data_IF_409873922514
#
_entry.id   IF_409873922514
#
_cell.length_a   1.000
_cell.length_b   1.000
_cell.length_c   1.000
_cell.angle_alpha   90.00
_cell.angle_beta   90.00
_cell.angle_gamma   90.00
#
_symmetry.space_group_name_H-M   'P 1'
#
loop_
_entity.id
_entity.type
_entity.pdbx_description
1 polymer ?
#
# COMPACT_ATOMS: atom_id res chain seq x y z
N UNK A 1 -29.82 6.43 18.29
CA UNK A 1 -28.47 7.28 18.45
C UNK A 1 -27.54 6.94 19.86
N UNK A 2 -26.44 5.94 19.68
CA UNK A 2 -25.59 5.53 20.34
C UNK A 2 -24.63 6.29 20.88
N UNK A 3 -24.00 6.14 22.05
CA UNK A 3 -23.10 6.82 22.68
C UNK A 3 -21.74 6.19 22.74
N UNK A 4 -20.30 6.62 22.33
CA UNK A 4 -19.27 5.70 22.22
C UNK A 4 -18.82 6.07 23.93
N UNK A 5 -18.93 4.71 24.06
CA UNK A 5 -18.76 4.36 25.94
C UNK A 5 -17.58 4.82 26.59
N UNK A 6 -15.94 5.15 25.52
CA UNK A 6 -15.27 5.47 25.91
C UNK A 6 -14.90 7.23 25.66
N UNK A 7 -14.87 7.75 24.77
CA UNK A 7 -15.12 9.26 24.33
C UNK A 7 -16.25 10.04 24.65
N UNK A 8 -17.41 9.25 24.81
CA UNK A 8 -18.92 9.99 24.78
C UNK A 8 -19.51 10.79 23.73
N UNK A 9 -18.60 10.54 22.50
CA UNK A 9 -19.20 11.07 21.58
C UNK A 9 -20.55 10.19 20.78
N UNK A 10 -21.11 11.10 20.44
CA UNK A 10 -22.61 10.48 19.26
C UNK A 10 -22.44 9.76 18.17
N UNK A 11 -22.46 8.69 17.86
CA UNK A 11 -22.21 7.48 17.17
C UNK A 11 -23.56 7.52 16.22
N UNK A 12 -23.43 7.91 14.71
CA UNK A 12 -24.79 7.63 13.90
C UNK A 12 -25.10 6.02 13.70
N UNK A 13 -26.43 5.88 13.56
CA UNK A 13 -26.70 4.50 13.10
C UNK A 13 -25.94 3.80 12.22
N UNK A 14 -25.04 3.17 12.21
CA UNK A 14 -24.50 1.99 11.44
C UNK A 14 -22.63 2.49 11.39
N UNK A 15 -22.22 3.87 12.26
CA UNK A 15 -20.86 3.87 12.20
C UNK A 15 -20.37 3.22 13.51
N UNK A 16 -19.06 3.47 13.29
CA UNK A 16 -17.80 2.84 14.82
C UNK A 16 -17.17 4.17 15.38
N UNK A 17 -17.33 4.50 16.77
CA UNK A 17 -16.70 5.56 17.17
C UNK A 17 -15.00 5.25 17.10
N UNK A 18 -14.37 6.14 16.12
CA UNK A 18 -13.21 6.91 16.21
C UNK A 18 -11.76 7.03 17.19
N UNK A 19 -12.22 7.71 18.54
CA UNK A 19 -11.73 7.13 19.39
C UNK A 19 -10.68 5.96 19.68
N UNK A 20 -9.12 6.50 20.08
CA UNK A 20 -8.00 5.48 20.14
C UNK A 20 -8.73 4.43 20.85
N UNK A 21 -9.46 4.61 22.35
CA UNK A 21 -9.86 3.36 23.27
C UNK A 21 -10.81 2.52 22.43
N UNK A 22 -11.42 3.33 21.38
CA UNK A 22 -12.37 2.57 21.02
C UNK A 22 -11.74 1.28 19.98
N UNK A 23 -11.08 1.96 19.30
CA UNK A 23 -10.34 1.20 18.25
C UNK A 23 -9.25 0.25 18.77
N UNK A 24 -8.81 0.55 19.83
CA UNK A 24 -7.73 -0.66 20.64
C UNK A 24 -8.83 -1.64 21.03
N UNK A 25 -9.98 -1.31 22.08
CA UNK A 25 -10.90 -2.15 21.77
C UNK A 25 -11.23 -3.59 20.36
N UNK A 26 -12.04 -2.93 19.43
CA UNK A 26 -12.20 -3.57 18.46
C UNK A 26 -10.66 -4.38 17.81
N UNK A 27 -10.10 -3.79 17.80
CA UNK A 27 -8.72 -4.45 17.44
C UNK A 27 -8.64 -6.11 18.38
N UNK A 28 -8.42 -5.60 19.84
CA UNK A 28 -8.66 -6.45 20.74
C UNK A 28 -9.27 -7.63 20.61
N UNK A 29 -10.55 -7.20 20.54
CA UNK A 29 -12.08 -8.21 20.14
C UNK A 29 -11.55 -9.39 19.27
N UNK A 30 -10.78 -9.13 17.97
CA UNK A 30 -10.62 -10.43 16.91
C UNK A 30 -9.44 -10.81 17.61
N UNK A 31 -8.59 -10.74 18.49
CA UNK A 31 -7.40 -11.25 18.87
C UNK A 31 -7.48 -12.69 19.90
N UNK A 32 -9.00 -12.91 19.98
CA UNK A 32 -9.13 -14.19 21.03
C UNK A 32 -10.04 -15.15 19.29
N UNK A 33 -9.51 -15.69 18.65
CA UNK A 33 -9.32 -16.97 18.23
C UNK A 33 -8.24 -17.08 17.73
N UNK A 34 -7.30 -17.64 18.69
CA UNK A 34 -6.26 -18.98 18.22
C UNK A 34 -6.44 -20.05 18.84
N UNK A 35 -6.31 -20.73 17.95
CA UNK A 35 -5.85 -22.00 18.32
C UNK A 35 -7.18 -22.93 18.07
N UNK A 36 -7.60 -23.92 17.41
CA UNK A 36 -7.74 -25.27 16.50
C UNK A 36 -8.08 -25.89 15.64
N UNK A 37 -7.27 -26.97 14.64
CA UNK A 37 -7.51 -27.88 14.09
C UNK A 37 -8.20 -27.35 12.41
N UNK A 38 -7.35 -27.79 11.55
CA UNK A 38 -7.50 -28.15 10.53
C UNK A 38 -9.41 -28.35 9.71
N UNK A 39 -9.91 -28.05 8.53
CA UNK A 39 -10.91 -28.01 7.51
C UNK A 39 -12.07 -27.15 8.00
N UNK A 40 -11.72 -26.34 6.85
CA UNK A 40 -13.52 -26.36 6.31
C UNK A 40 -14.18 -25.29 6.71
N UNK A 41 -13.98 -24.02 5.51
CA UNK A 41 -15.35 -22.95 5.54
C UNK A 41 -14.71 -21.90 4.61
N UNK A 42 -14.51 -22.42 2.95
CA UNK A 42 -14.68 -21.63 1.79
C UNK A 42 -16.06 -21.41 2.03
N UNK A 43 -16.81 -20.30 1.54
CA UNK A 43 -17.95 -19.53 1.68
C UNK A 43 -17.48 -18.41 0.78
N UNK A 44 -16.82 -18.39 -0.45
CA UNK A 44 -17.72 -17.33 -1.75
C UNK A 44 -18.57 -16.27 -1.33
N UNK A 45 -18.02 -15.06 -1.68
CA UNK A 45 -17.47 -14.61 -2.80
C UNK A 45 -16.56 -13.50 -3.00
N UNK A 46 -15.54 -13.38 -3.49
CA UNK A 46 -15.04 -12.59 -4.48
C UNK A 46 -14.83 -13.32 -5.85
N UNK A 47 -16.08 -13.64 -6.39
CA UNK A 47 -16.32 -13.84 -7.66
C UNK A 47 -16.63 -12.72 -8.22
N UNK A 48 -15.58 -12.23 -9.07
CA UNK A 48 -15.62 -10.54 -9.62
C UNK A 48 -14.71 -9.68 -9.01
N UNK A 49 -13.09 -9.93 -8.83
CA UNK A 49 -12.20 -8.45 -8.88
C UNK A 49 -11.53 -9.23 -9.33
N UNK A 50 -10.90 -10.10 -10.55
CA UNK A 50 -10.03 -10.05 -11.24
C UNK A 50 -10.83 -10.25 -12.59
N UNK A 51 -10.06 -9.14 -13.44
CA UNK A 51 -10.48 -8.09 -14.23
C UNK A 51 -10.91 -6.80 -14.14
N UNK A 52 -9.98 -5.79 -13.76
CA UNK A 52 -9.53 -5.11 -14.98
C UNK A 52 -8.53 -4.50 -14.44
N UNK A 53 -7.47 -5.23 -14.94
CA UNK A 53 -6.62 -5.14 -15.89
C UNK A 53 -6.94 -4.64 -17.25
N UNK A 54 -6.10 -3.72 -17.97
CA UNK A 54 -6.66 -2.64 -19.19
C UNK A 54 -6.92 -1.25 -18.82
N UNK A 55 -6.54 -0.28 -18.67
CA UNK A 55 -5.97 0.57 -20.07
C UNK A 55 -4.88 1.40 -19.92
N UNK A 56 -3.29 1.63 -18.91
CA UNK A 56 -2.30 2.27 -19.46
C UNK A 56 -1.00 1.45 -19.53
N UNK A 57 -0.91 -0.09 -19.94
CA UNK A 57 0.13 -0.13 -20.17
C UNK A 57 0.44 0.25 -21.41
N UNK A 58 0.85 1.62 -21.66
CA UNK A 58 1.26 2.25 -22.70
C UNK A 58 2.96 1.42 -22.55
N UNK A 59 2.65 0.71 -24.04
CA UNK A 59 3.84 -0.32 -23.82
C UNK A 59 5.16 0.69 -24.61
N UNK A 60 5.84 1.48 -23.96
CA UNK A 60 6.64 1.63 -24.60
C UNK A 60 7.49 2.29 -22.67
N UNK A 61 7.43 1.92 -21.49
CA UNK A 61 8.02 2.45 -20.45
C UNK A 61 9.21 2.25 -20.21
N UNK A 62 10.03 3.08 -19.95
CA UNK A 62 11.54 2.57 -20.02
C UNK A 62 12.07 1.74 -18.38
N UNK A 63 11.14 1.18 -18.00
CA UNK A 63 11.26 0.49 -16.81
C UNK A 63 11.01 1.08 -15.34
N UNK A 64 10.80 2.05 -15.26
CA UNK A 64 10.50 3.31 -14.29
C UNK A 64 8.89 2.80 -13.78
N UNK A 65 8.19 2.04 -13.97
CA UNK A 65 6.71 1.99 -13.57
C UNK A 65 7.01 0.78 -12.67
N UNK A 66 7.73 -0.29 -13.27
CA UNK A 66 7.92 -1.38 -12.47
C UNK A 66 7.86 -1.73 -11.51
N UNK A 67 8.92 -0.54 -10.52
CA UNK A 67 8.31 -0.79 -8.98
C UNK A 67 7.38 -0.76 -8.74
N UNK A 68 6.82 0.54 -9.20
CA UNK A 68 5.27 1.24 -8.36
C UNK A 68 4.46 -0.08 -8.67
N UNK A 69 4.76 -1.00 -9.97
CA UNK A 69 3.50 -2.02 -10.09
C UNK A 69 3.86 -3.14 -9.22
N UNK A 70 4.93 -3.15 -8.58
CA UNK A 70 5.29 -4.29 -7.37
C UNK A 70 4.59 -4.03 -6.49
N UNK A 71 5.12 -2.63 -6.05
CA UNK A 71 4.08 -2.11 -4.71
C UNK A 71 2.79 -1.91 -4.27
N UNK A 72 2.16 -1.32 -5.32
CA UNK A 72 0.72 -1.60 -5.65
C UNK A 72 0.41 -2.92 -5.40
N UNK A 73 0.87 -3.76 -6.20
CA UNK A 73 0.79 -5.52 -6.26
C UNK A 73 0.82 -6.15 -4.77
N UNK A 74 1.75 -5.67 -4.15
CA UNK A 74 1.94 -6.00 -3.18
C UNK A 74 1.33 -5.78 -2.08
N UNK A 75 0.36 -4.50 -2.19
CA UNK A 75 -0.64 -3.90 -1.02
C UNK A 75 -1.97 -4.99 -1.24
N UNK A 76 -2.18 -5.25 -2.96
CA UNK A 76 -3.37 -5.91 -3.13
C UNK A 76 -3.42 -7.05 -2.79
N UNK A 77 -2.07 -7.61 -3.08
CA UNK A 77 -2.20 -9.13 -2.11
C UNK A 77 -1.91 -9.17 -0.69
N UNK A 78 -1.51 -8.48 0.05
CA UNK A 78 -0.79 -8.63 1.14
C UNK A 78 0.20 -9.22 1.02
N UNK A 79 0.96 -8.88 0.23
CA UNK A 79 2.40 -10.06 0.42
C UNK A 79 3.28 -8.83 0.56
N UNK A 80 4.36 -8.52 1.30
CA UNK A 80 5.12 -7.84 1.86
C UNK A 80 6.38 -8.56 0.83
N UNK A 81 6.45 -9.29 0.76
CA UNK A 81 7.61 -10.09 -0.33
C UNK A 81 7.32 -9.64 -1.72
N UNK A 82 6.33 -9.05 -2.07
CA UNK A 82 5.62 -8.86 -3.43
C UNK A 82 6.02 -7.00 -3.01
N UNK A 83 6.03 -6.62 -2.29
CA UNK A 83 5.68 -5.16 -1.88
C UNK A 83 7.22 -4.69 -1.91
N UNK A 84 8.22 -5.70 -1.27
CA UNK A 84 9.26 -5.37 -0.78
C UNK A 84 10.44 -5.57 -2.52
N UNK A 85 10.17 -6.25 -2.97
CA UNK A 85 11.03 -6.06 -4.47
C UNK A 85 10.99 -4.80 -5.46
N UNK A 86 9.74 -4.16 -4.98
CA UNK A 86 10.26 -2.18 -4.96
C UNK A 86 11.39 -1.55 -5.09
N UNK A 87 11.76 -2.22 -3.94
CA UNK A 87 13.02 -1.46 -2.75
C UNK A 87 14.39 -1.45 -3.48
N UNK A 88 15.65 -1.59 -3.55
CA UNK A 88 16.93 -1.89 -2.96
C UNK A 88 17.14 -3.04 -2.41
N UNK A 89 17.95 -3.94 -2.20
CA UNK A 89 18.20 -4.92 -1.82
C UNK A 89 18.00 -4.06 0.20
N UNK A 90 18.72 -3.78 0.21
CA UNK A 90 18.96 -3.49 1.52
C UNK A 90 17.42 -3.04 2.50
N UNK A 91 16.59 -2.03 1.79
CA UNK A 91 15.40 -1.24 2.35
C UNK A 91 14.76 -3.37 1.64
N UNK A 92 14.68 -4.08 1.08
CA UNK A 92 13.86 -4.99 0.57
C UNK A 92 13.92 -5.76 1.70
N UNK A 93 15.02 -6.26 2.24
CA UNK A 93 15.41 -6.89 3.32
C UNK A 93 14.99 -6.87 4.89
N UNK A 94 15.11 -5.16 4.96
CA UNK A 94 14.96 -4.80 5.90
C UNK A 94 13.06 -4.89 6.42
N UNK A 95 12.89 -4.52 5.36
CA UNK A 95 11.24 -4.57 4.98
C UNK A 95 10.89 -6.08 5.41
N UNK A 96 11.27 -7.04 4.66
CA UNK A 96 10.67 -8.44 5.02
C UNK A 96 11.06 -8.70 6.62
N UNK A 97 12.24 -8.30 7.02
CA UNK A 97 12.64 -8.84 8.61
C UNK A 97 11.27 -8.09 9.55
N UNK A 98 10.85 -6.74 8.86
CA UNK A 98 10.06 -5.89 10.16
C UNK A 98 8.76 -5.72 9.82
N UNK A 99 8.37 -6.16 8.82
CA UNK A 99 6.66 -6.72 8.41
C UNK A 99 6.56 -7.60 8.30
N UNK A 100 5.35 -7.99 8.44
CA UNK A 100 4.35 -9.65 8.04
C UNK A 100 3.45 -8.99 7.07
N UNK A 101 2.66 -9.91 6.28
CA UNK A 101 1.79 -9.98 5.37
C UNK A 101 0.63 -9.66 5.89
N UNK A 102 0.36 -9.87 7.77
CA UNK A 102 -0.65 -9.56 8.78
C UNK A 102 -1.15 -8.02 8.60
N UNK A 103 0.96 -7.55 8.77
CA UNK A 103 0.56 -6.05 8.94
C UNK A 103 -0.33 -5.32 7.57
N UNK A 104 0.06 -5.86 6.21
CA UNK A 104 -0.43 -5.29 4.91
C UNK A 104 -1.98 -5.65 5.38
N UNK A 105 -3.00 -7.10 5.89
CA UNK A 105 -4.09 -7.19 6.62
C UNK A 105 -5.03 -6.15 6.61
N UNK A 106 -3.75 -6.39 8.27
CA UNK A 106 -4.15 -4.57 9.08
C UNK A 106 -4.70 -3.46 8.23
N UNK A 107 -4.17 -3.02 7.57
CA UNK A 107 -4.00 -1.63 6.67
C UNK A 107 -4.99 -2.26 6.05
N UNK A 108 -5.64 -3.04 5.00
CA UNK A 108 -6.70 -2.88 4.15
C UNK A 108 -8.00 -3.40 4.99
N UNK A 109 -7.47 -3.89 6.17
CA UNK A 109 -9.13 -3.99 7.75
C UNK A 109 -9.20 -2.69 7.51
N UNK A 110 -8.31 -1.94 8.14
CA UNK A 110 -8.90 -0.80 8.19
C UNK A 110 -9.24 0.34 7.16
N UNK A 111 -8.82 0.20 5.71
CA UNK A 111 -9.83 0.78 4.89
C UNK A 111 -10.09 0.16 4.89
N UNK A 112 -11.32 -0.89 4.95
CA UNK A 112 -12.53 -1.54 4.98
C UNK A 112 -13.07 -1.03 5.63
N UNK A 113 -12.75 -0.55 6.87
CA UNK A 113 -13.69 0.28 7.76
C UNK A 113 -13.92 1.81 7.33
N UNK A 114 -13.02 2.17 7.08
CA UNK A 114 -13.02 3.27 6.57
C UNK A 114 -13.71 3.76 5.34
N UNK A 115 -13.64 2.68 4.16
CA UNK A 115 -14.76 3.32 2.66
C UNK A 115 -15.28 2.01 3.00
N UNK A 116 -15.40 1.02 3.22
CA UNK A 116 -16.37 -0.20 3.07
C UNK A 116 -15.53 -1.36 2.81
N UNK A 117 -16.29 -2.51 2.86
CA UNK A 117 -15.53 -3.95 2.37
C UNK A 117 -15.50 -4.11 1.37
N UNK A 118 -14.38 -5.22 0.91
CA UNK A 118 -13.73 -5.27 -0.55
C UNK A 118 -12.93 -4.04 -1.13
N UNK A 119 -12.36 -3.88 -0.30
CA UNK A 119 -11.75 -2.56 -0.85
C UNK A 119 -11.10 -2.85 -2.27
N UNK A 120 -10.47 -2.13 -3.27
CA UNK A 120 -9.95 -2.02 -4.47
C UNK A 120 -9.09 -0.86 -4.47
N UNK A 121 -7.59 -1.02 -4.63
CA UNK A 121 -6.81 0.03 -4.80
C UNK A 121 -6.25 0.15 -6.48
N UNK A 122 -6.48 1.26 -6.84
CA UNK A 122 -5.87 1.23 -7.99
C UNK A 122 -4.85 2.67 -8.29
N UNK A 123 -3.87 2.76 -9.30
CA UNK A 123 -3.12 3.87 -9.29
C UNK A 123 -3.13 4.35 -10.87
N UNK A 124 -2.66 5.57 -11.05
CA UNK A 124 -2.38 5.89 -12.27
C UNK A 124 -1.14 6.95 -12.37
N UNK A 125 -0.12 7.08 -13.11
CA UNK A 125 1.27 7.75 -12.85
C UNK A 125 0.77 8.65 -14.14
N UNK A 126 0.49 10.26 -12.94
CA UNK A 126 -0.02 11.28 -13.65
C UNK A 126 0.86 12.28 -14.26
N UNK A 127 1.63 12.48 -13.78
CA UNK A 127 2.92 12.84 -14.23
C UNK A 127 4.71 12.09 -14.19
N UNK A 128 5.44 12.22 -14.52
CA UNK A 128 6.78 12.04 -14.55
C UNK A 128 7.87 13.03 -15.04
N UNK A 129 8.41 13.38 -14.16
CA UNK A 129 9.69 14.34 -14.01
C UNK A 129 11.13 13.79 -14.02
N UNK A 130 12.09 13.85 -14.84
CA UNK A 130 13.33 13.57 -15.06
C UNK A 130 14.01 14.25 -14.30
N UNK A 131 14.97 13.54 -13.11
CA UNK A 131 15.67 13.93 -11.71
C UNK A 131 17.08 14.74 -12.78
N UNK A 132 17.52 15.94 -12.13
CA UNK A 132 18.72 16.30 -12.87
C UNK A 132 19.61 15.64 -12.20
N UNK A 133 21.17 15.67 -12.60
CA UNK A 133 22.29 15.41 -12.25
C UNK A 133 22.40 15.52 -10.94
N UNK A 134 23.06 16.76 -10.30
CA UNK A 134 22.33 17.39 -9.29
C UNK A 134 21.92 16.55 -8.34
N UNK A 135 20.51 16.19 -8.56
CA UNK A 135 18.99 15.67 -7.56
C UNK A 135 20.32 14.24 -7.75
N UNK A 136 20.11 13.89 -8.67
CA UNK A 136 20.37 12.13 -8.71
C UNK A 136 21.72 12.08 -7.89
N UNK A 137 22.76 12.84 -7.81
CA UNK A 137 24.04 12.79 -6.97
C UNK A 137 23.63 13.18 -5.32
N UNK A 138 22.61 13.54 -5.08
CA UNK A 138 21.97 13.60 -4.08
C UNK A 138 21.59 12.93 -3.80
N UNK A 139 20.60 12.30 -4.14
CA UNK A 139 20.50 10.91 -3.98
C UNK A 139 21.36 9.57 -3.51
N UNK A 140 22.18 9.59 -4.22
CA UNK A 140 23.38 8.57 -3.94
C UNK A 140 24.20 9.02 -3.15
N UNK A 141 24.20 10.06 -2.43
CA UNK A 141 24.46 10.48 -1.61
C UNK A 141 24.23 9.40 -0.16
N UNK A 142 22.87 10.05 -0.27
CA UNK A 142 21.78 9.70 1.03
C UNK A 142 21.92 7.64 0.83
N UNK A 143 21.75 7.52 0.00
CA UNK A 143 21.48 6.01 -0.72
C UNK A 143 22.67 5.18 -0.17
N UNK A 144 24.00 5.60 -0.65
CA UNK A 144 24.45 4.82 -1.37
C UNK A 144 24.77 4.03 -2.13
N UNK A 145 23.48 4.42 -2.98
CA UNK A 145 23.75 3.35 -4.59
C UNK A 145 24.40 4.46 -5.64
N UNK A 146 24.35 3.60 -6.95
CA UNK A 146 25.14 4.55 -8.08
C UNK A 146 23.85 4.64 -8.81
N UNK A 147 23.72 5.40 -9.08
CA UNK A 147 21.95 5.93 -10.24
C UNK A 147 22.26 6.22 -11.42
N UNK A 148 21.90 5.49 -12.58
CA UNK A 148 21.50 5.65 -13.61
C UNK A 148 21.22 7.03 -13.95
N UNK A 149 20.06 7.17 -13.75
CA UNK A 149 18.35 7.41 -14.08
C UNK A 149 17.50 7.45 -12.86
N UNK A 150 16.94 8.27 -12.81
CA UNK A 150 15.98 8.81 -11.70
C UNK A 150 14.54 9.64 -12.22
N UNK A 151 13.16 8.95 -12.07
CA UNK A 151 12.02 9.92 -11.94
C UNK A 151 11.17 10.16 -10.94
N UNK A 152 10.88 11.15 -11.19
CA UNK A 152 9.92 11.70 -10.10
C UNK A 152 8.26 11.74 -10.74
N UNK A 153 7.52 10.59 -9.73
CA UNK A 153 6.15 10.25 -10.34
C UNK A 153 5.20 11.20 -9.62
N UNK A 154 4.32 11.50 -10.28
CA UNK A 154 3.03 12.28 -9.35
C UNK A 154 2.20 10.96 -9.66
N UNK A 155 1.56 10.09 -8.62
CA UNK A 155 0.72 9.24 -8.87
C UNK A 155 -0.89 9.38 -8.15
N UNK A 156 -1.62 9.42 -8.56
CA UNK A 156 -3.19 8.93 -8.24
C UNK A 156 -3.54 8.02 -7.88
N UNK A 157 -3.68 7.82 -6.74
CA UNK A 157 -4.28 6.49 -6.29
C UNK A 157 -5.77 6.51 -5.57
N UNK A 158 -6.54 5.50 -6.07
CA UNK A 158 -8.13 5.60 -5.67
C UNK A 158 -7.99 4.29 -5.03
N UNK A 159 -8.83 4.38 -3.61
CA UNK A 159 -9.22 3.55 -3.11
C UNK A 159 -10.71 3.20 -3.08
N UNK A 160 -11.39 2.51 -3.70
CA UNK A 160 -12.69 2.00 -4.08
C UNK A 160 -13.26 1.20 -2.91
N UNK A 161 -14.26 1.56 -1.48
CA UNK A 161 -14.72 0.24 -1.03
C UNK A 161 -16.43 0.20 -1.86
N UNK A 162 -16.87 -0.85 -0.84
CA UNK A 162 -18.07 -0.78 -1.05
C UNK A 162 -19.21 0.84 -0.41
N UNK A 163 -18.97 1.49 0.52
CA UNK A 163 -19.35 2.61 1.35
C UNK A 163 -18.83 4.23 0.53
N UNK A 164 -17.45 3.97 -0.07
CA UNK A 164 -17.16 5.35 -0.50
C UNK A 164 -15.85 5.40 -1.27
N UNK A 165 -15.68 6.32 -2.50
CA UNK A 165 -14.23 6.03 -2.71
C UNK A 165 -13.55 7.41 -2.89
N UNK A 166 -11.94 7.37 -2.44
CA UNK A 166 -11.30 8.67 -1.70
C UNK A 166 -10.22 8.28 -3.28
N UNK A 167 -9.16 9.16 -3.69
CA UNK A 167 -9.14 9.43 -4.55
C UNK A 167 -7.47 10.50 -3.64
N UNK A 168 -6.58 10.29 -3.62
CA UNK A 168 -5.18 10.80 -3.22
C UNK A 168 -4.07 11.23 -4.45
N UNK A 169 -3.27 12.08 -4.46
CA UNK A 169 -1.87 12.02 -4.82
C UNK A 169 -0.97 11.89 -4.07
N UNK A 170 -0.05 10.78 -4.61
CA UNK A 170 1.51 10.26 -3.56
C UNK A 170 2.55 10.37 -4.87
N UNK A 171 3.76 11.20 -3.61
CA UNK A 171 4.99 11.46 -5.29
C UNK A 171 5.64 9.92 -4.49
N UNK A 172 6.17 9.19 -6.04
CA UNK A 172 7.48 8.30 -5.68
C UNK A 172 8.54 8.63 -6.85
N UNK A 173 9.74 8.20 -6.14
CA UNK A 173 11.04 8.73 -7.03
C UNK A 173 11.08 6.54 -7.69
N UNK A 174 11.40 6.95 -8.65
CA UNK A 174 11.94 5.47 -9.04
C UNK A 174 12.98 5.97 -9.87
N UNK A 175 13.92 5.09 -9.46
CA UNK A 175 15.45 5.10 -9.95
C UNK A 175 15.90 3.83 -10.66
N UNK A 176 17.02 3.81 -11.99
CA UNK A 176 17.68 3.11 -12.22
C UNK A 176 19.18 2.49 -11.11
N UNK A 177 19.06 1.69 -10.34
CA UNK A 177 20.36 1.34 -9.76
C UNK A 177 21.30 0.43 -10.44
N UNK A 178 22.07 1.11 -10.61
CA UNK A 178 23.57 -0.15 -11.14
C UNK A 178 23.41 -1.42 -10.41
N UNK A 179 23.39 -2.29 -11.20
CA UNK A 179 22.87 -3.85 -10.57
C UNK A 179 21.71 -4.49 -9.99
N UNK A 180 20.70 -3.08 -10.02
CA UNK A 180 19.29 -4.03 -9.23
C UNK A 180 18.27 -3.17 -10.12
N UNK A 181 18.49 -2.18 -11.28
CA UNK A 181 17.37 -2.20 -12.18
C UNK A 181 16.80 -0.86 -11.18
N UNK A 182 15.58 -1.15 -12.18
CA UNK A 182 14.28 -0.09 -11.25
C UNK A 182 13.79 -0.04 -10.17
N UNK A 183 14.10 0.85 -8.92
CA UNK A 183 13.59 0.56 -7.93
C UNK A 183 13.15 1.96 -6.95
N UNK A 184 12.31 1.39 -6.44
CA UNK A 184 11.40 2.82 -5.18
C UNK A 184 12.42 3.48 -4.44
N UNK A 185 13.24 5.05 -4.55
CA UNK A 185 14.11 5.02 -3.63
C UNK A 185 13.47 5.86 -2.12
N UNK A 186 11.46 5.75 -2.15
CA UNK A 186 10.93 6.72 -1.18
C UNK A 186 11.47 5.92 0.01
N UNK A 187 11.49 6.61 1.03
CA UNK A 187 11.19 5.75 2.50
C UNK A 187 9.83 5.39 2.60
N UNK A 188 10.04 4.64 3.49
CA UNK A 188 8.89 3.15 3.63
C UNK A 188 8.36 4.23 4.55
N UNK A 189 8.34 4.72 5.68
CA UNK A 189 7.80 5.84 6.58
C UNK A 189 7.16 7.03 6.10
N UNK A 190 7.73 7.62 4.87
CA UNK A 190 7.00 8.68 4.17
C UNK A 190 5.42 8.38 3.33
N UNK A 191 5.19 6.77 3.23
CA UNK A 191 4.01 6.07 1.74
C UNK A 191 3.03 5.22 3.39
N UNK A 192 3.88 5.12 4.60
CA UNK A 192 2.46 4.44 5.43
C UNK A 192 2.32 5.55 6.23
#
# INVERSE_FOLDING_TARGET
>A
MKYCKFCGAEIPDGEVCHCAEAQNEALSATKTQSKNSMAGAFIAIIAGVVIIFVLLINTFSGGYDKPVDQFFKGLEKCSVSTMAKSFPEDVSDSLKDSTEDEDLESLISLLEIAYGKNIKISYDIKDKTSLKKDEIKSLEKTSGLKIDKAYKLDIEVEFKGKRDTRKTSIELTSAKIKGEGWKLLNDVSSIM
#
